data_IF_534591949550
#
_entry.id   IF_534591949550
#
_cell.length_a   1.000
_cell.length_b   1.000
_cell.length_c   1.000
_cell.angle_alpha   90.00
_cell.angle_beta   90.00
_cell.angle_gamma   90.00
#
_symmetry.space_group_name_H-M   'P 1'
#
loop_
_entity.id
_entity.type
_entity.pdbx_description
1 polymer ?
#
# COMPACT_ATOMS: atom_id res chain seq x y z
N UNK A 1 -6.36 0.04 6.13
CA UNK A 1 -7.86 0.75 6.03
C UNK A 1 -7.70 2.24 5.33
N UNK A 2 -9.04 2.26 4.16
CA UNK A 2 -8.85 3.65 3.55
C UNK A 2 -10.25 4.52 4.21
N UNK A 3 -9.76 5.19 4.56
CA UNK A 3 -10.65 6.71 5.03
C UNK A 3 -10.59 7.94 4.14
N UNK A 4 -11.70 8.95 3.97
CA UNK A 4 -12.10 10.09 3.30
C UNK A 4 -11.78 11.13 4.91
N UNK A 5 -10.83 11.73 4.82
CA UNK A 5 -10.49 12.80 5.83
C UNK A 5 -11.15 14.20 5.06
N UNK A 6 -11.44 14.41 3.99
CA UNK A 6 -12.24 15.60 3.23
C UNK A 6 -13.78 15.68 4.00
N UNK A 7 -14.01 14.26 4.33
CA UNK A 7 -15.82 13.51 4.67
C UNK A 7 -15.53 13.65 6.42
N UNK A 8 -14.48 13.13 6.66
CA UNK A 8 -13.81 12.43 8.69
C UNK A 8 -13.55 13.89 8.57
N UNK A 9 -13.89 14.77 9.81
CA UNK A 9 -13.31 15.26 10.66
C UNK A 9 -13.17 14.95 11.88
N UNK A 10 -13.28 13.81 12.11
CA UNK A 10 -13.13 13.05 13.60
C UNK A 10 -11.58 13.18 14.15
N UNK A 11 -11.77 13.89 15.31
CA UNK A 11 -10.51 14.02 16.26
C UNK A 11 -9.53 12.50 16.01
N UNK A 12 -8.30 13.07 16.04
CA UNK A 12 -7.10 12.02 16.28
C UNK A 12 -7.24 10.67 17.35
N UNK A 13 -7.87 11.10 18.43
CA UNK A 13 -7.90 10.10 19.51
C UNK A 13 -9.04 9.19 19.43
N UNK A 14 -10.19 9.51 17.93
CA UNK A 14 -11.53 8.87 18.62
C UNK A 14 -11.12 7.84 16.99
N UNK A 15 -10.31 7.95 15.84
CA UNK A 15 -10.42 7.24 14.51
C UNK A 15 -8.91 6.98 14.58
N UNK A 16 -7.79 8.32 14.72
CA UNK A 16 -6.69 7.62 14.06
C UNK A 16 -5.45 6.67 14.79
N UNK A 17 -5.87 6.81 16.03
CA UNK A 17 -5.23 6.16 17.03
C UNK A 17 -5.93 5.10 17.49
N UNK A 18 -6.92 4.23 17.78
CA UNK A 18 -7.88 3.60 17.93
C UNK A 18 -7.34 2.26 16.92
N UNK A 19 -7.64 3.19 15.63
CA UNK A 19 -7.26 2.54 13.84
C UNK A 19 -5.96 1.51 13.81
N UNK A 20 -4.92 2.49 14.32
CA UNK A 20 -3.47 1.98 14.67
C UNK A 20 -3.23 1.05 15.70
N UNK A 21 -3.82 1.16 16.99
CA UNK A 21 -3.94 0.62 18.33
C UNK A 21 -4.29 -1.05 17.63
N UNK A 22 -5.70 -0.87 16.53
CA UNK A 22 -5.85 -2.07 16.13
C UNK A 22 -5.08 -3.10 14.92
N UNK A 23 -3.88 -2.58 14.57
CA UNK A 23 -2.87 -2.78 13.78
C UNK A 23 -2.82 -2.49 12.06
N UNK A 24 -4.21 -0.97 12.19
CA UNK A 24 -4.40 -1.17 10.62
C UNK A 24 -3.51 0.16 10.48
N UNK A 25 -2.83 0.19 9.24
CA UNK A 25 -2.48 1.10 8.41
C UNK A 25 -3.52 2.22 8.25
N UNK A 26 -3.39 3.81 8.32
CA UNK A 26 -4.83 4.33 7.48
C UNK A 26 -4.04 4.97 6.20
N UNK A 27 -4.76 5.27 5.40
CA UNK A 27 -4.80 5.73 4.11
C UNK A 27 -5.77 6.59 4.19
N UNK A 28 -5.55 8.08 3.96
CA UNK A 28 -5.98 9.26 3.60
C UNK A 28 -6.17 9.76 2.17
N UNK A 29 -7.18 10.70 1.81
CA UNK A 29 -7.92 11.40 0.89
C UNK A 29 -7.51 12.69 1.91
N UNK A 30 -6.01 13.23 1.83
CA UNK A 30 -5.67 14.17 2.57
C UNK A 30 -6.75 15.65 1.96
N UNK A 31 -7.07 16.55 2.88
CA UNK A 31 -7.87 17.59 3.22
C UNK A 31 -6.54 18.82 2.39
N UNK A 32 -6.72 19.66 1.48
CA UNK A 32 -5.89 20.27 0.93
C UNK A 32 -5.14 21.37 1.88
N UNK A 33 -5.54 21.93 2.94
CA UNK A 33 -4.82 21.89 4.16
C UNK A 33 -4.04 21.35 5.11
N UNK A 34 -4.17 20.54 4.83
CA UNK A 34 -2.96 19.21 5.10
C UNK A 34 -2.75 18.44 4.56
N UNK A 35 -2.31 19.19 2.97
CA UNK A 35 -1.18 19.06 2.09
C UNK A 35 0.17 19.47 2.22
N UNK A 36 1.21 19.62 1.47
CA UNK A 36 2.38 19.96 1.65
C UNK A 36 3.25 19.89 3.03
N UNK A 37 3.82 20.92 3.08
CA UNK A 37 5.12 20.49 4.16
C UNK A 37 4.76 20.94 5.58
N UNK A 38 4.84 19.89 6.48
CA UNK A 38 4.85 20.06 8.32
C UNK A 38 5.74 19.77 8.54
N UNK A 39 6.37 20.27 9.95
CA UNK A 39 7.59 20.43 10.83
C UNK A 39 7.93 18.62 11.06
N UNK A 40 8.48 17.82 11.04
CA UNK A 40 9.32 16.83 11.81
C UNK A 40 9.37 16.98 13.20
N UNK A 41 9.91 15.64 13.88
CA UNK A 41 10.34 16.48 15.00
C UNK A 41 11.62 16.70 15.31
N UNK A 42 11.75 17.90 16.07
CA UNK A 42 12.86 18.60 16.39
C UNK A 42 14.03 18.00 16.57
N UNK A 43 15.44 18.13 15.98
CA UNK A 43 16.48 18.17 16.02
C UNK A 43 17.08 16.86 15.47
N UNK A 44 16.12 16.30 13.99
CA UNK A 44 15.66 15.14 13.48
C UNK A 44 16.29 15.43 11.72
N UNK A 45 16.13 16.77 11.50
CA UNK A 45 16.35 17.33 10.26
C UNK A 45 15.42 16.41 9.13
N UNK A 46 14.30 16.57 9.76
CA UNK A 46 13.20 15.48 9.18
C UNK A 46 12.11 16.80 9.04
N UNK A 47 11.21 16.51 8.11
CA UNK A 47 9.59 17.25 7.23
C UNK A 47 8.47 16.18 7.25
N UNK A 48 7.16 16.35 7.26
CA UNK A 48 6.74 15.69 6.50
C UNK A 48 6.11 16.23 5.61
N UNK A 49 5.96 16.06 4.19
CA UNK A 49 5.05 16.28 2.70
C UNK A 49 4.32 14.93 2.30
N UNK A 50 2.80 15.56 2.48
CA UNK A 50 1.67 14.54 1.71
C UNK A 50 1.51 13.01 2.05
N UNK A 51 1.71 13.06 3.69
CA UNK A 51 1.62 12.12 4.82
C UNK A 51 2.54 11.21 4.55
N UNK A 52 4.05 11.28 4.07
CA UNK A 52 5.37 10.66 4.37
C UNK A 52 6.42 11.46 4.79
N UNK A 53 7.33 11.12 5.53
CA UNK A 53 8.43 11.64 6.31
C UNK A 53 9.67 11.44 5.71
N UNK A 54 10.35 13.29 5.06
CA UNK A 54 11.43 13.20 4.18
C UNK A 54 12.69 13.69 5.47
N UNK A 55 13.96 13.05 4.37
CA UNK A 55 15.06 14.34 4.97
C UNK A 55 15.15 15.41 4.54
N UNK A 56 15.60 16.49 5.47
CA UNK A 56 16.30 17.58 4.77
C UNK A 56 17.00 17.82 3.93
N UNK A 57 17.73 17.04 3.18
CA UNK A 57 18.35 17.13 2.00
C UNK A 57 17.66 16.57 0.91
N UNK A 58 16.29 16.53 0.80
CA UNK A 58 15.75 16.64 -0.34
C UNK A 58 15.74 17.96 -1.32
N UNK A 59 15.85 18.02 -2.64
CA UNK A 59 15.93 19.31 -3.37
C UNK A 59 14.43 20.00 -3.46
N UNK A 60 15.02 21.11 -3.24
CA UNK A 60 13.27 22.11 -3.22
C UNK A 60 12.63 21.88 -4.62
N UNK A 61 13.03 21.62 -5.66
CA UNK A 61 12.42 21.18 -7.05
C UNK A 61 11.35 20.33 -6.96
N UNK A 62 11.73 19.32 -5.41
CA UNK A 62 11.07 18.20 -4.92
C UNK A 62 10.35 18.40 -3.98
N UNK A 63 9.97 19.63 -3.40
CA UNK A 63 8.87 19.65 -2.28
C UNK A 63 8.00 20.35 -2.80
N UNK A 64 7.54 20.65 -3.67
CA UNK A 64 5.68 21.09 -4.11
C UNK A 64 5.86 20.29 -5.63
N UNK A 65 5.15 18.99 -5.87
CA UNK A 65 4.52 18.38 -6.31
C UNK A 65 3.77 18.20 -6.80
N UNK A 66 2.40 18.76 -8.09
CA UNK A 66 1.44 18.25 -8.50
C UNK A 66 0.76 17.02 -8.64
N UNK A 67 -0.09 16.87 -7.31
CA UNK A 67 -0.81 15.48 -7.78
C UNK A 67 -1.09 14.59 -9.19
N UNK A 68 -0.93 13.72 -9.62
CA UNK A 68 -1.60 12.75 -10.67
C UNK A 68 -2.68 13.13 -11.10
N UNK A 69 -3.36 14.06 -12.11
CA UNK A 69 -4.44 14.27 -11.94
C UNK A 69 -5.26 13.51 -12.95
N UNK A 70 -6.79 13.05 -12.91
CA UNK A 70 -7.36 11.97 -13.62
C UNK A 70 -7.03 12.27 -15.57
N UNK A 71 -7.40 13.39 -15.54
CA UNK A 71 -7.45 13.88 -17.25
C UNK A 71 -6.21 13.80 -17.65
N UNK A 72 -4.93 13.97 -17.38
CA UNK A 72 -3.77 13.92 -17.86
C UNK A 72 -3.31 12.55 -19.35
N UNK A 73 -2.59 13.16 -20.28
CA UNK A 73 -2.12 12.49 -21.14
C UNK A 73 -1.18 11.31 -20.35
N UNK A 74 -1.25 10.03 -21.47
CA UNK A 74 -0.08 9.04 -20.35
C UNK A 74 1.33 9.34 -20.37
N UNK A 75 1.92 10.15 -21.24
CA UNK A 75 3.28 10.92 -21.08
C UNK A 75 3.66 11.96 -19.94
N UNK A 76 2.37 12.84 -20.24
CA UNK A 76 2.78 13.35 -18.07
C UNK A 76 2.27 12.96 -17.07
N UNK A 77 1.56 11.89 -17.00
CA UNK A 77 1.47 10.94 -16.45
C UNK A 77 2.63 10.35 -15.89
N UNK A 78 3.29 9.40 -16.28
CA UNK A 78 4.51 9.26 -16.40
C UNK A 78 5.79 10.15 -15.83
N UNK A 79 5.25 11.36 -16.92
CA UNK A 79 6.63 12.30 -15.94
C UNK A 79 6.16 12.99 -15.01
N UNK A 80 5.14 13.02 -14.55
CA UNK A 80 5.13 13.23 -13.10
C UNK A 80 5.08 12.20 -11.87
N UNK A 81 5.02 10.86 -12.40
CA UNK A 81 5.07 9.79 -11.72
C UNK A 81 6.73 9.77 -11.33
N UNK A 82 7.57 10.05 -12.26
CA UNK A 82 9.18 9.75 -12.55
C UNK A 82 9.14 11.34 -11.24
N UNK A 83 9.07 12.23 -10.86
CA UNK A 83 9.01 13.06 -10.04
C UNK A 83 8.54 12.80 -9.21
N UNK A 84 7.64 11.84 -8.74
CA UNK A 84 7.26 11.45 -7.60
C UNK A 84 8.04 10.48 -7.25
N UNK A 85 8.26 9.34 -7.75
CA UNK A 85 9.52 8.62 -7.82
C UNK A 85 11.25 9.21 -7.15
N UNK A 86 10.97 9.92 -8.14
CA UNK A 86 12.48 10.52 -7.52
C UNK A 86 12.37 11.39 -5.82
N UNK A 87 11.41 11.61 -5.38
CA UNK A 87 11.20 12.57 -4.47
C UNK A 87 11.39 11.26 -3.27
N UNK A 88 10.52 10.07 -3.73
CA UNK A 88 10.50 8.70 -2.73
C UNK A 88 11.88 8.55 -2.58
N UNK A 89 13.14 8.38 -3.29
CA UNK A 89 14.05 7.93 -2.65
C UNK A 89 14.69 8.43 -1.36
N UNK A 90 14.08 9.95 -1.48
CA UNK A 90 14.27 10.52 -0.39
C UNK A 90 13.59 10.06 1.24
N UNK A 91 12.42 9.44 1.37
CA UNK A 91 11.46 9.01 2.02
C UNK A 91 12.53 8.25 3.24
N UNK A 92 11.96 8.25 4.70
CA UNK A 92 11.44 7.23 5.61
C UNK A 92 11.13 6.23 4.90
N UNK A 93 11.78 5.01 5.48
CA UNK A 93 11.32 3.86 5.85
C UNK A 93 10.99 3.55 7.00
N UNK A 94 9.78 2.40 7.20
CA UNK A 94 9.96 1.93 8.69
C UNK A 94 10.81 0.63 8.64
N UNK A 95 11.25 0.88 9.83
CA UNK A 95 12.37 -0.38 9.15
C UNK A 95 12.36 -1.28 10.57
N UNK A 96 11.27 -1.35 11.41
CA UNK A 96 11.27 -2.33 12.49
C UNK A 96 9.73 -3.08 12.76
N UNK A 97 8.89 -3.60 12.89
CA UNK A 97 7.70 -3.99 13.57
C UNK A 97 7.39 -2.50 14.81
N UNK A 98 6.15 -2.72 14.93
CA UNK A 98 5.66 -1.63 15.64
C UNK A 98 6.67 -2.53 17.38
N UNK A 99 6.97 -1.47 18.25
CA UNK A 99 7.04 -1.61 19.47
C UNK A 99 5.73 -1.70 20.28
N UNK A 100 5.85 -2.24 21.43
CA UNK A 100 4.87 -2.35 22.65
C UNK A 100 4.29 -0.93 23.41
N UNK A 101 5.16 0.56 23.23
CA UNK A 101 5.37 1.32 23.25
C UNK A 101 4.64 2.52 22.44
N UNK A 102 3.92 1.81 21.28
CA UNK A 102 3.08 2.59 20.54
C UNK A 102 4.30 3.36 19.61
N UNK A 103 5.92 2.85 19.43
CA UNK A 103 6.24 3.43 18.86
C UNK A 103 6.99 2.94 17.48
N UNK A 104 7.76 3.37 16.34
CA UNK A 104 7.91 2.57 15.39
C UNK A 104 9.46 3.35 14.98
N UNK A 105 10.72 2.36 14.95
CA UNK A 105 12.08 2.97 13.78
C UNK A 105 11.53 2.99 12.72
N UNK A 106 12.03 4.59 11.98
CA UNK A 106 11.94 4.89 10.81
C UNK A 106 13.76 4.85 10.01
N UNK A 107 13.74 4.20 9.35
CA UNK A 107 15.36 4.23 8.84
C UNK A 107 15.55 5.25 7.45
N UNK A 108 16.45 6.33 7.74
CA UNK A 108 16.71 7.69 7.08
C UNK A 108 17.08 6.97 5.22
N UNK A 109 17.26 7.95 4.47
CA UNK A 109 17.50 7.17 3.38
C UNK A 109 18.55 6.70 2.80
N UNK A 110 19.41 7.20 3.14
CA UNK A 110 21.23 6.87 3.29
C UNK A 110 21.66 6.03 4.24
N UNK A 111 20.91 5.30 5.21
CA UNK A 111 21.17 3.96 6.00
C UNK A 111 20.56 2.34 5.30
N UNK A 112 21.54 2.17 5.20
CA UNK A 112 21.34 -0.10 4.26
C UNK A 112 20.14 -0.17 4.27
N UNK A 113 19.56 -0.32 3.30
CA UNK A 113 19.79 -0.15 1.99
C UNK A 113 20.09 0.86 1.44
N UNK A 114 20.93 1.64 1.74
CA UNK A 114 21.02 3.21 1.35
C UNK A 114 20.18 3.32 -0.43
N UNK A 115 19.08 4.29 -0.15
CA UNK A 115 18.55 4.61 -1.49
C UNK A 115 18.96 6.13 -2.05
N UNK A 116 20.18 6.52 -1.03
CA UNK A 116 20.95 7.83 -1.82
C UNK A 116 22.41 7.79 -1.24
N UNK A 117 23.28 8.41 -2.10
CA UNK A 117 24.51 9.03 -1.00
C UNK A 117 24.84 9.88 -1.04
N UNK A 118 24.95 9.81 0.93
CA UNK A 118 25.27 11.00 1.87
C UNK A 118 26.36 11.12 1.97
N UNK A 119 27.13 12.12 1.69
CA UNK A 119 28.61 12.30 2.44
C UNK A 119 29.08 12.29 3.74
N UNK A 120 27.56 12.53 4.92
CA UNK A 120 27.81 11.89 5.99
C UNK A 120 28.02 10.90 6.32
N UNK A 121 27.17 9.60 5.54
CA UNK A 121 27.00 8.22 5.68
C UNK A 121 28.31 7.88 4.48
N UNK A 122 29.31 7.26 5.42
CA UNK A 122 30.64 6.67 4.31
C UNK A 122 30.11 5.33 3.64
N UNK A 123 29.03 4.83 4.17
CA UNK A 123 28.59 3.34 3.63
C UNK A 123 28.01 3.28 2.28
N UNK A 124 26.94 4.74 2.70
CA UNK A 124 26.01 5.14 1.78
C UNK A 124 26.78 5.75 0.46
N UNK A 125 28.09 6.26 0.13
CA UNK A 125 28.62 7.23 -0.42
C UNK A 125 29.01 5.69 -1.73
N UNK A 126 29.43 4.46 -0.89
CA UNK A 126 29.77 3.35 -1.55
C UNK A 126 29.13 2.57 -2.57
N UNK A 127 27.43 3.05 -2.46
CA UNK A 127 26.28 2.90 -3.24
C UNK A 127 26.87 3.39 -5.05
N UNK A 128 26.10 2.67 -5.79
CA UNK A 128 26.46 2.72 -7.40
C UNK A 128 25.82 4.55 -7.59
N UNK A 129 26.85 4.81 -8.85
CA UNK A 129 26.70 6.20 -9.37
C UNK A 129 25.04 6.71 -10.03
N UNK A 130 24.72 5.39 -10.00
CA UNK A 130 22.73 5.67 -10.26
C UNK A 130 22.29 5.78 -9.08
N UNK A 131 22.53 6.00 -8.24
CA UNK A 131 21.95 6.34 -6.66
C UNK A 131 22.02 7.71 -6.82
N UNK A 132 21.45 8.82 -6.68
CA UNK A 132 20.89 9.96 -6.32
C UNK A 132 22.42 10.67 -5.48
N UNK A 133 23.12 11.30 -5.30
CA UNK A 133 23.79 11.97 -4.59
C UNK A 133 22.84 12.97 -3.73
N UNK A 134 22.90 13.52 -2.25
CA UNK A 134 22.63 14.34 -1.53
C UNK A 134 23.26 15.53 -1.73
N UNK A 135 22.81 16.86 -1.27
CA UNK A 135 23.54 18.30 -1.10
C UNK A 135 23.93 18.43 0.22
N UNK A 136 24.15 17.37 0.58
CA UNK A 136 24.33 17.63 2.19
C UNK A 136 26.14 17.71 2.19
N UNK A 137 26.02 18.79 3.13
CA UNK A 137 27.75 19.53 3.37
C UNK A 137 28.56 18.51 4.17
N UNK A 138 29.75 18.17 4.37
CA UNK A 138 30.34 17.16 4.81
C UNK A 138 30.74 18.08 5.82
N UNK A 139 30.01 17.27 7.22
CA UNK A 139 30.41 16.97 8.78
C UNK A 139 29.07 17.83 9.23
N UNK A 140 27.98 18.50 8.37
CA UNK A 140 26.75 18.86 8.91
C UNK A 140 25.96 17.73 9.82
N UNK A 141 25.30 18.15 10.72
CA UNK A 141 24.13 17.89 10.90
C UNK A 141 22.89 17.16 9.87
N UNK A 142 23.03 15.92 9.43
CA UNK A 142 21.59 15.66 8.53
C UNK A 142 21.18 14.29 8.79
N UNK A 143 20.09 14.49 8.19
CA UNK A 143 18.75 13.79 8.86
C UNK A 143 19.22 12.18 7.76
N UNK A 144 19.91 12.16 6.90
CA UNK A 144 19.39 10.92 5.91
C UNK A 144 20.21 9.77 6.50
N UNK A 145 21.14 9.79 7.12
CA UNK A 145 22.03 8.67 8.23
C UNK A 145 21.05 8.09 8.77
N UNK A 146 19.93 8.68 9.55
CA UNK A 146 19.78 8.38 10.89
C UNK A 146 18.51 7.83 10.94
N UNK A 147 18.44 6.74 12.22
CA UNK A 147 16.92 6.16 12.39
C UNK A 147 16.32 6.91 13.32
N UNK A 148 15.48 7.17 12.98
CA UNK A 148 14.45 8.29 14.21
C UNK A 148 13.59 6.98 14.29
N UNK A 149 12.58 6.93 16.04
CA UNK A 149 11.36 6.58 16.06
C UNK A 149 10.80 7.63 16.52
N UNK A 150 9.62 7.22 15.59
CA UNK A 150 8.26 7.65 15.56
C UNK A 150 7.13 7.05 16.30
N UNK A 151 6.40 8.18 17.42
CA UNK A 151 5.42 7.15 18.17
C UNK A 151 3.92 7.42 17.21
N UNK A 152 3.03 6.99 17.89
CA UNK A 152 1.54 6.38 17.16
C UNK A 152 1.57 8.23 17.29
N UNK A 153 0.95 9.13 18.33
CA UNK A 153 0.55 9.98 18.30
C UNK A 153 1.11 11.50 17.41
N UNK A 154 2.50 10.66 16.97
CA UNK A 154 3.08 11.47 16.06
C UNK A 154 2.73 11.69 14.51
N UNK A 155 1.56 13.34 14.20
CA UNK A 155 0.41 13.30 13.64
C UNK A 155 -0.20 12.01 12.70
N UNK A 156 -0.76 11.27 13.64
CA UNK A 156 -1.26 9.97 13.41
C UNK A 156 -2.48 9.85 11.68
N UNK A 157 -2.77 11.33 11.78
CA UNK A 157 -4.04 11.62 11.03
C UNK A 157 -3.30 12.18 9.54
N UNK A 158 -2.37 12.56 9.15
CA UNK A 158 -1.59 12.56 8.06
C UNK A 158 -0.74 11.31 7.30
N UNK A 159 -0.23 10.93 8.70
CA UNK A 159 1.21 9.83 8.41
C UNK A 159 0.39 8.82 7.72
N UNK A 160 1.39 7.89 6.46
CA UNK A 160 0.30 6.90 5.31
C UNK A 160 2.00 5.97 5.30
N UNK A 161 1.20 5.11 4.61
CA UNK A 161 2.67 4.09 3.69
C UNK A 161 3.08 4.56 2.46
N UNK A 162 2.27 5.42 1.92
CA UNK A 162 2.36 5.92 0.43
C UNK A 162 2.21 7.61 0.41
N UNK A 163 2.91 8.74 -0.35
CA UNK A 163 2.58 9.61 -0.25
C UNK A 163 1.47 10.16 -1.21
N UNK A 164 0.83 10.83 -0.35
CA UNK A 164 -0.51 11.41 -1.81
C UNK A 164 0.03 11.66 -2.69
N UNK A 165 -1.28 11.92 -3.94
CA UNK A 165 -0.83 11.83 -5.02
C UNK A 165 -0.17 10.88 -5.77
N UNK A 166 0.36 9.92 -5.17
CA UNK A 166 0.96 9.23 -6.56
C UNK A 166 0.29 7.98 -6.75
N UNK A 167 0.86 7.16 -7.85
CA UNK A 167 -0.11 5.85 -8.21
C UNK A 167 -0.14 5.08 -7.50
N UNK A 168 0.77 4.72 -6.31
CA UNK A 168 0.65 3.59 -5.18
C UNK A 168 -0.43 4.04 -4.46
N UNK A 169 -0.14 5.33 -4.14
CA UNK A 169 -1.54 6.53 -3.54
C UNK A 169 -2.66 6.00 -3.69
N UNK A 170 -3.55 6.13 -5.05
CA UNK A 170 -4.17 5.98 -6.33
C UNK A 170 -5.00 4.55 -6.08
N UNK A 171 -4.26 3.38 -6.49
CA UNK A 171 -4.19 2.26 -6.66
C UNK A 171 -4.41 1.96 -5.66
N UNK A 172 -4.00 2.07 -4.15
CA UNK A 172 -4.61 2.03 -3.10
C UNK A 172 -5.82 2.21 -2.85
N UNK A 173 -6.51 3.60 -2.96
CA UNK A 173 -7.51 4.45 -2.74
C UNK A 173 -8.81 3.48 -3.32
N UNK A 174 -8.79 3.52 -4.80
CA UNK A 174 -9.30 2.70 -5.87
C UNK A 174 -9.51 1.37 -5.52
N UNK A 175 -9.43 0.53 -4.56
CA UNK A 175 -10.20 -0.25 -3.55
C UNK A 175 -10.91 -0.07 -3.03
N UNK A 176 -11.42 0.82 -3.08
CA UNK A 176 -12.66 1.15 -2.38
C UNK A 176 -13.44 1.83 -3.09
N UNK A 177 -13.24 2.07 -4.62
CA UNK A 177 -14.29 2.67 -5.67
C UNK A 177 -14.85 0.90 -5.84
N UNK A 178 -13.76 -0.09 -5.75
CA UNK A 178 -14.56 -1.64 -6.46
C UNK A 178 -15.79 -1.83 -5.25
N UNK A 179 -15.54 -1.28 -3.88
CA UNK A 179 -16.70 -1.77 -2.95
C UNK A 179 -17.81 -0.78 -3.14
N UNK A 180 -17.39 0.62 -3.15
CA UNK A 180 -18.75 1.63 -4.02
C UNK A 180 -19.34 1.21 -4.59
N UNK A 181 -19.16 0.17 -5.78
CA UNK A 181 -19.12 0.51 -7.22
C UNK A 181 -20.29 -1.49 -7.14
N UNK A 182 -19.83 -1.87 -6.28
CA UNK A 182 -20.66 -3.15 -5.77
C UNK A 182 -21.62 -2.73 -5.38
N UNK A 183 -21.81 -1.82 -4.20
CA UNK A 183 -23.18 -1.32 -3.44
C UNK A 183 -23.80 -0.41 -4.00
N UNK A 184 -23.11 0.30 -5.14
CA UNK A 184 -24.25 0.97 -6.20
C UNK A 184 -25.02 -0.49 -6.87
N UNK A 185 -24.02 -1.04 -7.61
CA UNK A 185 -24.89 -1.83 -8.61
C UNK A 185 -26.16 -2.69 -7.87
N UNK A 186 -25.53 -2.98 -6.68
CA UNK A 186 -26.97 -3.71 -5.62
C UNK A 186 -28.20 -2.62 -5.16
N UNK A 187 -27.45 -1.65 -5.18
CA UNK A 187 -28.38 -0.41 -5.02
C UNK A 187 -29.75 -0.11 -6.20
N UNK A 188 -29.19 -0.26 -7.12
CA UNK A 188 -29.61 0.49 -8.76
C UNK A 188 -29.75 -0.66 -9.60
N UNK A 189 -28.94 -1.62 -9.77
CA UNK A 189 -29.55 -2.28 -11.15
C UNK A 189 -29.94 -3.87 -10.78
N UNK A 190 -29.28 -5.04 -9.39
CA UNK A 190 -29.66 -5.92 -8.70
C UNK A 190 -30.88 -6.28 -8.05
N UNK A 191 -30.65 -5.46 -6.76
CA UNK A 191 -31.37 -5.54 -6.25
C UNK A 191 -32.48 -4.92 -5.92
N UNK A 192 -32.44 -2.98 -6.67
CA UNK A 192 -33.27 -1.72 -5.64
C UNK A 192 -33.03 -1.90 -4.43
N UNK A 193 -32.33 -1.99 -3.62
CA UNK A 193 -32.23 -1.98 -2.12
C UNK A 193 -32.35 -0.51 -1.84
N UNK A 194 -33.51 0.33 -1.43
CA UNK A 194 -33.51 1.64 -1.16
C UNK A 194 -33.88 1.33 0.67
N UNK A 195 -34.11 2.66 0.71
CA UNK A 195 -34.09 2.72 2.22
C UNK A 195 -36.00 2.45 2.00
N UNK A 196 -36.12 1.52 2.90
CA UNK A 196 -37.77 1.53 2.68
C UNK A 196 -37.96 -0.17 2.09
N UNK A 197 -37.42 -0.59 1.08
CA UNK A 197 -37.78 -1.61 0.40
C UNK A 197 -37.95 -2.95 1.27
N UNK A 198 -37.31 -3.16 2.19
CA UNK A 198 -37.99 -4.39 2.84
C UNK A 198 -38.62 -3.70 4.28
N UNK A 199 -39.76 -4.34 4.24
CA UNK A 199 -40.71 -3.71 5.26
C UNK A 199 -40.60 -4.56 6.55
N UNK A 200 -39.37 -5.37 7.24
CA UNK A 200 -39.56 -5.38 8.37
C UNK A 200 -38.08 -5.64 9.24
N UNK A 201 -38.92 -5.79 10.07
CA UNK A 201 -37.91 -5.16 11.57
C UNK A 201 -37.35 -6.19 12.07
N UNK A 202 -35.79 -5.77 11.80
CA UNK A 202 -34.67 -6.64 12.61
C UNK A 202 -33.77 -7.27 12.13
N UNK A 203 -32.64 -7.01 12.63
CA UNK A 203 -31.25 -6.94 12.14
C UNK A 203 -30.82 -8.83 11.52
N UNK A 204 -31.35 -9.46 12.35
CA UNK A 204 -31.03 -10.96 12.01
C UNK A 204 -32.04 -11.34 10.75
N UNK A 205 -33.11 -10.94 10.41
CA UNK A 205 -33.48 -11.36 8.77
C UNK A 205 -32.65 -10.61 7.58
N UNK A 206 -32.26 -9.19 7.74
CA UNK A 206 -31.00 -8.54 7.11
C UNK A 206 -30.34 -9.21 6.89
N UNK A 207 -29.22 -9.87 7.78
CA UNK A 207 -28.16 -10.22 7.38
C UNK A 207 -28.35 -11.81 7.23
N UNK A 208 -29.37 -12.66 6.98
CA UNK A 208 -29.86 -13.48 6.31
C UNK A 208 -29.62 -13.36 4.45
N UNK A 209 -30.98 -12.82 4.31
CA UNK A 209 -31.24 -11.97 3.08
C UNK A 209 -29.61 -11.44 2.38
N UNK A 210 -29.06 -10.58 3.10
CA UNK A 210 -27.79 -10.33 2.71
C UNK A 210 -26.60 -11.07 2.47
N UNK A 211 -26.82 -12.20 2.96
CA UNK A 211 -25.74 -13.55 3.47
C UNK A 211 -26.18 -14.28 1.93
N UNK A 212 -27.62 -14.29 1.58
CA UNK A 212 -27.81 -15.28 0.49
C UNK A 212 -27.61 -14.49 -0.87
N UNK A 213 -27.95 -12.64 -0.62
CA UNK A 213 -27.77 -12.50 -1.94
C UNK A 213 -25.98 -12.23 -2.13
N UNK A 214 -24.91 -12.50 -1.41
CA UNK A 214 -24.07 -12.00 -1.77
C UNK A 214 -23.25 -13.52 -1.66
N UNK A 215 -24.07 -14.64 -1.41
CA UNK A 215 -23.57 -15.91 -2.20
C UNK A 215 -24.07 -16.35 -3.74
N UNK A 216 -25.59 -15.80 -3.81
CA UNK A 216 -25.82 -15.69 -5.36
C UNK A 216 -25.25 -14.83 -6.16
N UNK A 217 -24.48 -13.56 -6.15
CA UNK A 217 -23.56 -12.91 -6.82
C UNK A 217 -21.78 -13.75 -6.98
N UNK A 218 -21.58 -13.95 -5.42
CA UNK A 218 -20.63 -14.74 -6.00
C UNK A 218 -20.41 -16.27 -6.59
N UNK A 219 -21.73 -16.66 -6.87
CA UNK A 219 -22.04 -17.74 -8.12
C UNK A 219 -21.99 -17.54 -9.01
N UNK A 220 -22.98 -16.57 -9.36
CA UNK A 220 -22.89 -15.85 -10.80
C UNK A 220 -21.97 -15.34 -11.49
N UNK A 221 -20.56 -14.95 -10.92
CA UNK A 221 -19.35 -14.71 -11.53
C UNK A 221 -18.81 -15.39 -11.61
N UNK A 222 -18.97 -16.46 -10.93
CA UNK A 222 -17.97 -17.93 -11.63
C UNK A 222 -18.68 -18.53 -12.49
N UNK A 223 -20.17 -18.26 -13.20
CA UNK A 223 -20.45 -18.65 -13.85
C UNK A 223 -20.54 -17.77 -15.40
N UNK A 224 -19.45 -16.87 -15.20
CA UNK A 224 -19.30 -16.01 -16.28
C UNK A 224 -17.69 -16.10 -16.88
N UNK A 225 -16.99 -16.51 -15.56
CA UNK A 225 -15.66 -16.50 -15.91
C UNK A 225 -14.88 -17.78 -16.90
N UNK A 226 -15.78 -18.44 -17.20
CA UNK A 226 -16.22 -19.77 -18.02
C UNK A 226 -15.26 -19.44 -19.42
N UNK A 227 -15.57 -18.22 -20.02
CA UNK A 227 -15.00 -17.76 -21.15
C UNK A 227 -14.48 -16.71 -21.47
N UNK A 228 -13.50 -17.15 -21.69
CA UNK A 228 -12.20 -16.92 -23.20
C UNK A 228 -10.73 -15.94 -22.10
N UNK A 229 -9.89 -16.97 -22.27
CA UNK A 229 -8.62 -16.41 -22.83
C UNK A 229 -7.78 -17.75 -23.04
N UNK A 230 -8.05 -18.19 -24.05
CA UNK A 230 -6.83 -18.92 -25.20
C UNK A 230 -6.34 -18.08 -25.98
N UNK A 231 -4.97 -17.24 -25.74
CA UNK A 231 -4.48 -16.68 -26.64
C UNK A 231 -3.52 -17.48 -27.73
N UNK A 232 -4.27 -17.97 -28.76
CA UNK A 232 -3.34 -18.61 -29.54
C UNK A 232 -2.08 -17.61 -29.90
N UNK A 233 -0.75 -18.44 -29.48
CA UNK A 233 0.73 -17.81 -30.03
C UNK A 233 1.14 -19.49 -30.94
N UNK A 234 0.63 -18.76 -32.37
CA UNK A 234 1.41 -19.45 -33.44
C UNK A 234 2.10 -18.82 -34.69
N UNK A 235 3.40 -19.22 -34.19
CA UNK A 235 4.79 -18.61 -35.13
C UNK A 235 6.01 -18.76 -34.52
N UNK A 236 7.26 -19.06 -34.77
CA UNK A 236 7.10 -20.52 -35.85
C UNK A 236 8.48 -21.26 -35.00
N UNK A 237 8.58 -22.39 -35.72
CA UNK A 237 10.15 -22.78 -35.83
C UNK A 237 10.74 -23.47 -34.98
N UNK A 238 10.68 -25.31 -35.19
CA UNK A 238 11.90 -26.13 -34.74
C UNK A 238 11.94 -26.35 -33.13
N UNK A 239 12.34 -27.50 -32.58
CA UNK A 239 12.39 -28.62 -33.64
C UNK A 239 12.16 -29.95 -32.22
N UNK A 240 11.57 -31.11 -32.29
CA UNK A 240 12.03 -32.19 -31.59
C UNK A 240 12.11 -32.56 -29.75
N UNK A 241 11.04 -33.09 -29.03
CA UNK A 241 11.50 -34.36 -28.41
C UNK A 241 10.27 -35.00 -27.98
N UNK A 242 9.56 -35.84 -28.18
CA UNK A 242 8.61 -36.75 -27.07
C UNK A 242 9.15 -37.24 -25.81
N UNK A 243 8.65 -37.14 -24.45
CA UNK A 243 8.28 -37.97 -23.89
C UNK A 243 7.50 -38.17 -22.46
N UNK A 244 6.82 -38.77 -22.06
CA UNK A 244 5.91 -39.16 -20.88
C UNK A 244 5.83 -38.48 -19.78
N UNK A 245 5.32 -39.01 -18.70
CA UNK A 245 4.31 -40.04 -18.54
C UNK A 245 3.38 -39.50 -17.33
N UNK A 246 1.72 -40.45 -17.58
CA UNK A 246 1.12 -40.00 -16.76
C UNK A 246 1.30 -40.80 -15.77
N UNK A 247 0.01 -40.60 -14.14
CA UNK A 247 -0.38 -42.03 -13.24
C UNK A 247 0.40 -42.19 -12.49
N UNK A 248 0.40 -41.86 -10.97
CA UNK A 248 -0.73 -42.42 -10.48
C UNK A 248 -0.79 -42.22 -8.72
N UNK A 249 -2.03 -41.96 -8.62
CA UNK A 249 -2.56 -41.95 -7.24
C UNK A 249 -3.55 -43.38 -6.68
N UNK A 250 -3.11 -43.57 -5.16
CA UNK A 250 -3.56 -44.47 -5.06
C UNK A 250 -3.18 -45.14 -3.55
N UNK A 251 -4.17 -44.89 -2.39
CA UNK A 251 -4.32 -44.76 -1.45
C UNK A 251 -4.27 -46.04 -0.76
N UNK A 252 -3.56 -46.26 0.63
CA UNK A 252 -4.44 -47.20 1.63
C UNK A 252 -3.49 -49.45 1.54
N UNK A 253 -2.77 -49.57 2.80
CA UNK A 253 -3.03 -49.63 4.39
C UNK A 253 -2.52 -50.80 5.06
N UNK A 254 -1.90 -50.46 6.24
CA UNK A 254 -2.24 -51.81 6.68
C UNK A 254 -0.73 -53.09 6.98
N UNK A 255 -0.50 -53.08 8.05
CA UNK A 255 0.17 -54.21 9.00
C UNK A 255 1.73 -54.95 8.77
N UNK A 256 2.30 -54.45 10.26
CA UNK A 256 2.91 -55.48 11.20
C UNK A 256 3.46 -56.89 10.54
N UNK A 257 5.05 -57.05 10.94
CA UNK A 257 5.71 -57.64 11.92
C UNK A 257 7.00 -57.45 11.71
N UNK A 258 7.52 -57.05 13.15
CA UNK A 258 9.06 -57.39 13.44
C UNK A 258 9.38 -58.63 13.52
N UNK A 259 10.48 -58.29 13.60
CA UNK A 259 11.73 -59.33 14.12
C UNK A 259 12.54 -60.74 13.28
N UNK A 260 13.77 -60.54 12.84
CA UNK A 260 14.43 -61.48 12.41
C UNK A 260 15.00 -62.07 13.05
N UNK A 261 15.65 -63.51 13.46
CA UNK A 261 16.94 -64.16 14.39
C UNK A 261 18.29 -64.32 13.52
N UNK A 262 19.31 -64.09 14.46
CA UNK A 262 20.63 -64.75 14.75
C UNK A 262 21.13 -63.87 16.31
#
# INVERSE_FOLDING_TARGET
MIADRAYNNVRNDTFALPVWKLGYTTIYDLHPNRRGMHPGPEGTHTFWIDGVLYADSLPEGLYDLDPIAIDVSKDDRERVERRHQARQAYAYIPHDARHPDESRSYRGPAAQPGRLRCPNNPKSMRAPQSVPTTSCTRGEECGCGHTITLYDSDYPDMRMPFQHGTLACEMSYHRRVGIESVFADLKQNRLHVHRGYFRGFGIGRYTVLVGFTFAALTCSSCTTGSASVCVSIRGAGSSVSRNRCAQSVGVVSQRDRAKSPR
#
